data_IF_902536520486
#
_entry.id   IF_902536520486
#
_cell.length_a   1.000
_cell.length_b   1.000
_cell.length_c   1.000
_cell.angle_alpha   90.00
_cell.angle_beta   90.00
_cell.angle_gamma   90.00
#
_symmetry.space_group_name_H-M   'P 1'
#
loop_
_entity.id
_entity.type
_entity.pdbx_description
1 polymer ?
#
# COMPACT_ATOMS: atom_id res chain seq x y z
N UNK A 1 -8.39 -32.34 1.72
CA UNK A 1 -7.76 -31.40 0.95
C UNK A 1 -8.23 -32.18 -0.41
N UNK A 2 -9.31 -30.90 -0.76
CA UNK A 2 -9.72 -31.74 -2.05
C UNK A 2 -8.82 -30.85 -2.96
N UNK A 3 -8.58 -31.78 -4.08
CA UNK A 3 -7.39 -31.66 -5.17
C UNK A 3 -8.52 -30.88 -6.15
N UNK A 4 -8.30 -29.60 -6.10
CA UNK A 4 -8.96 -28.35 -7.26
C UNK A 4 -8.09 -28.94 -8.45
N UNK A 5 -8.48 -29.75 -9.35
CA UNK A 5 -8.59 -29.99 -10.62
C UNK A 5 -9.39 -28.77 -11.37
N UNK A 6 -8.44 -27.74 -11.50
CA UNK A 6 -8.49 -26.66 -12.49
C UNK A 6 -7.97 -26.94 -13.81
N UNK A 7 -9.60 -27.22 -14.58
CA UNK A 7 -9.98 -27.35 -15.16
C UNK A 7 -8.77 -26.53 -16.43
N UNK A 8 -8.15 -26.80 -17.59
CA UNK A 8 -7.26 -26.21 -18.13
C UNK A 8 -7.83 -25.78 -19.48
N UNK A 9 -8.29 -23.87 -18.82
CA UNK A 9 -8.61 -23.18 -20.07
C UNK A 9 -8.12 -23.37 -20.98
N UNK A 10 -8.29 -24.14 -22.20
CA UNK A 10 -7.66 -24.64 -24.13
C UNK A 10 -8.63 -23.57 -25.25
N UNK A 11 -7.71 -22.15 -25.55
CA UNK A 11 -8.46 -21.28 -27.13
C UNK A 11 -7.52 -22.07 -27.80
N UNK A 12 -8.26 -22.82 -28.95
CA UNK A 12 -7.31 -22.87 -30.34
C UNK A 12 -7.46 -21.63 -31.29
N UNK A 13 -6.24 -21.00 -31.82
CA UNK A 13 -5.91 -19.91 -32.11
C UNK A 13 -6.07 -20.16 -33.85
N UNK A 14 -6.82 -19.78 -34.64
CA UNK A 14 -7.22 -19.94 -35.91
C UNK A 14 -6.02 -19.62 -36.70
N UNK A 15 -6.02 -19.96 -37.74
CA UNK A 15 -4.73 -19.57 -38.73
C UNK A 15 -3.01 -19.76 -37.71
N UNK A 16 -3.61 -20.38 -36.62
CA UNK A 16 -1.82 -21.01 -36.29
C UNK A 16 -1.60 -22.16 -36.01
N UNK A 17 -2.75 -23.17 -36.12
CA UNK A 17 -2.64 -24.39 -35.82
C UNK A 17 -2.51 -24.67 -34.09
N UNK A 18 -2.74 -24.22 -33.33
CA UNK A 18 -2.42 -24.25 -32.17
C UNK A 18 -2.97 -23.83 -31.19
N UNK A 19 -3.28 -24.70 -30.05
CA UNK A 19 -4.33 -24.61 -28.91
C UNK A 19 -3.43 -23.97 -28.27
N UNK A 20 -3.69 -22.73 -27.78
CA UNK A 20 -3.31 -21.93 -26.56
C UNK A 20 -3.93 -22.06 -25.17
N UNK A 21 -2.90 -23.22 -24.22
CA UNK A 21 -3.58 -23.49 -22.92
C UNK A 21 -3.02 -22.14 -21.58
N UNK A 22 -3.80 -21.66 -21.67
CA UNK A 22 -3.69 -21.17 -19.86
C UNK A 22 -3.14 -21.73 -19.01
N UNK A 23 -2.19 -21.85 -19.04
CA UNK A 23 -0.99 -22.22 -18.04
C UNK A 23 -0.92 -21.46 -16.63
N UNK A 24 -1.13 -20.55 -16.44
CA UNK A 24 -1.31 -18.96 -15.59
C UNK A 24 -2.11 -18.64 -15.50
N UNK A 25 -2.99 -18.94 -14.05
CA UNK A 25 -4.07 -17.68 -13.81
C UNK A 25 -4.17 -16.58 -14.41
N UNK A 26 -5.30 -16.16 -14.67
CA UNK A 26 -4.92 -14.32 -15.14
C UNK A 26 -4.69 -13.72 -13.80
N UNK A 27 -3.59 -12.54 -14.32
CA UNK A 27 -3.52 -11.78 -12.76
C UNK A 27 -5.08 -11.03 -12.39
N UNK A 28 -5.08 -11.47 -10.97
CA UNK A 28 -6.60 -11.06 -9.90
C UNK A 28 -7.06 -8.82 -10.62
N UNK A 29 -7.53 -9.03 -11.18
CA UNK A 29 -7.72 -7.65 -11.28
C UNK A 29 -8.94 -7.20 -9.93
N UNK A 30 -8.07 -6.25 -8.91
CA UNK A 30 -8.64 -5.65 -7.47
C UNK A 30 -9.36 -4.71 -7.22
N UNK A 31 -10.60 -4.27 -6.43
CA UNK A 31 -10.94 -2.84 -6.37
C UNK A 31 -10.35 -2.41 -5.67
N UNK A 32 -10.10 -0.66 -5.94
CA UNK A 32 -9.24 -0.34 -4.71
C UNK A 32 -9.85 0.58 -3.97
N UNK A 33 -9.78 1.05 -2.80
CA UNK A 33 -10.26 1.72 -1.51
C UNK A 33 -10.92 0.68 -0.89
N UNK A 34 -10.43 -0.39 -0.71
CA UNK A 34 -11.57 -1.50 0.39
C UNK A 34 -10.68 -1.29 1.88
N UNK A 35 -11.70 -2.73 2.44
CA UNK A 35 -10.87 -2.32 3.52
C UNK A 35 -9.89 -3.85 3.74
N UNK A 36 -9.34 -4.30 4.82
CA UNK A 36 -8.12 -4.88 4.73
C UNK A 36 -8.71 -6.52 4.54
N UNK A 37 -9.90 -7.10 4.82
CA UNK A 37 -11.02 -8.47 4.74
C UNK A 37 -10.93 -8.51 2.97
N UNK A 38 -10.81 -7.55 2.11
CA UNK A 38 -10.87 -7.39 0.66
C UNK A 38 -9.72 -8.57 0.17
N UNK A 39 -8.69 -7.68 1.15
CA UNK A 39 -6.97 -7.95 0.22
C UNK A 39 -6.47 -9.15 0.75
N UNK A 40 -6.95 -9.61 2.16
CA UNK A 40 -6.52 -10.52 3.07
C UNK A 40 -5.33 -11.77 2.30
N UNK A 41 -6.21 -12.52 1.12
CA UNK A 41 -5.99 -13.40 0.24
C UNK A 41 -4.50 -13.33 -0.85
N UNK A 42 -4.58 -11.93 -0.65
CA UNK A 42 -3.06 -11.13 -1.85
C UNK A 42 -1.43 -10.79 -0.72
N UNK A 43 -2.29 -9.74 0.47
CA UNK A 43 -0.81 -9.69 0.93
C UNK A 43 -0.23 -11.27 1.93
N UNK A 44 -1.17 -12.08 1.85
CA UNK A 44 -0.55 -13.43 2.42
C UNK A 44 0.19 -13.91 1.44
N UNK A 45 0.32 -13.78 0.54
CA UNK A 45 1.31 -14.37 -0.66
C UNK A 45 2.50 -14.07 -0.84
N UNK A 46 3.10 -12.97 -0.26
CA UNK A 46 4.24 -12.55 0.69
C UNK A 46 5.29 -13.54 1.18
N UNK A 47 6.18 -14.01 -0.36
CA UNK A 47 7.30 -14.56 0.01
C UNK A 47 8.52 -14.03 0.48
N UNK A 48 8.53 -13.09 0.87
CA UNK A 48 9.53 -12.32 1.95
C UNK A 48 10.32 -12.30 1.28
N UNK A 49 10.75 -12.30 0.45
CA UNK A 49 11.77 -12.35 -0.94
C UNK A 49 13.44 -11.04 -0.41
N UNK A 50 12.44 -10.10 0.19
CA UNK A 50 12.75 -8.74 0.09
C UNK A 50 13.20 -7.67 -0.63
N UNK A 51 12.66 -8.30 -1.91
CA UNK A 51 12.93 -6.93 -3.27
C UNK A 51 12.25 -6.33 -3.19
N UNK A 52 11.15 -5.87 -2.09
CA UNK A 52 10.79 -4.78 -1.40
C UNK A 52 11.38 -3.48 -0.76
N UNK A 53 12.86 -3.89 -0.56
CA UNK A 53 13.82 -3.26 0.06
C UNK A 53 14.67 -2.46 -0.45
N UNK A 54 15.08 -3.12 -1.59
CA UNK A 54 16.11 -2.94 -2.89
C UNK A 54 15.98 -2.34 -4.42
N UNK A 55 16.25 -1.68 -5.10
CA UNK A 55 16.21 -1.43 -6.25
C UNK A 55 16.44 -2.67 -6.93
N UNK A 56 15.66 -4.16 -7.54
CA UNK A 56 15.75 -5.06 -7.85
C UNK A 56 16.32 -5.41 -8.99
N UNK A 57 17.56 -5.98 -9.40
CA UNK A 57 18.23 -5.54 -10.81
C UNK A 57 19.31 -4.71 -10.89
N UNK A 58 19.38 -3.29 -10.32
CA UNK A 58 20.07 -2.78 -10.42
C UNK A 58 21.24 -3.03 -9.17
N UNK A 59 22.54 -2.76 -9.81
CA UNK A 59 24.22 -2.69 -9.62
C UNK A 59 24.04 -2.69 -8.11
N UNK A 60 24.67 -2.78 -6.96
CA UNK A 60 24.89 -2.50 -5.76
C UNK A 60 23.60 -2.88 -4.87
N UNK A 61 22.46 -3.40 -5.44
CA UNK A 61 20.99 -3.42 -4.85
C UNK A 61 20.94 -2.40 -3.72
N UNK A 62 20.71 -0.87 -4.66
CA UNK A 62 20.65 0.40 -3.43
C UNK A 62 18.90 0.14 -2.82
N UNK A 63 18.99 0.88 -1.41
CA UNK A 63 18.06 0.72 -0.83
C UNK A 63 16.86 1.90 -1.56
N UNK A 64 15.68 0.72 -0.75
CA UNK A 64 14.59 1.67 -1.87
C UNK A 64 13.39 2.22 -0.74
N UNK A 65 13.38 1.74 0.32
CA UNK A 65 12.46 1.67 1.08
C UNK A 65 12.75 2.73 3.27
N UNK A 66 12.10 4.17 2.60
CA UNK A 66 13.23 4.96 3.65
C UNK A 66 12.03 4.63 5.35
N UNK A 67 11.45 4.36 5.62
CA UNK A 67 10.74 3.81 6.27
C UNK A 67 11.39 2.61 6.66
N UNK A 68 11.85 1.32 6.26
CA UNK A 68 12.68 0.13 6.45
C UNK A 68 13.96 1.04 6.84
N UNK A 69 14.35 1.58 6.49
CA UNK A 69 15.67 2.32 6.74
C UNK A 69 15.93 3.04 7.71
N UNK A 70 14.97 3.73 7.88
CA UNK A 70 14.72 4.38 9.64
C UNK A 70 14.63 3.92 10.33
N UNK A 71 13.52 2.69 10.73
CA UNK A 71 13.03 1.59 11.15
C UNK A 71 14.26 0.16 11.87
N UNK A 72 14.90 0.49 10.70
CA UNK A 72 16.16 -1.33 10.71
C UNK A 72 15.36 -2.52 10.69
N UNK A 73 14.07 -2.97 11.36
CA UNK A 73 13.80 -4.05 11.85
C UNK A 73 12.82 -4.17 10.23
N UNK A 74 12.50 -5.33 10.20
CA UNK A 74 11.15 -6.58 9.34
C UNK A 74 10.32 -5.89 9.26
N UNK A 75 9.47 -5.09 10.66
CA UNK A 75 8.52 -4.92 10.61
C UNK A 75 8.15 -3.71 9.91
N UNK A 76 9.41 -3.15 9.50
CA UNK A 76 9.24 -1.42 8.60
C UNK A 76 9.10 -1.74 7.44
N UNK A 77 9.45 -2.54 6.95
CA UNK A 77 9.50 -3.27 5.13
C UNK A 77 8.43 -3.64 5.04
N UNK A 78 8.05 -3.95 3.73
CA UNK A 78 6.65 -4.21 2.90
C UNK A 78 6.44 -5.54 3.26
N UNK A 79 7.07 -6.38 3.48
CA UNK A 79 7.53 -7.99 4.08
C UNK A 79 6.87 -8.47 5.33
N UNK A 80 7.52 -7.18 6.39
CA UNK A 80 7.15 -7.35 7.57
C UNK A 80 5.47 -6.40 7.63
N UNK A 81 5.46 -5.58 7.39
CA UNK A 81 3.96 -4.58 7.29
C UNK A 81 2.73 -5.76 7.28
N UNK A 82 3.43 -6.77 5.37
CA UNK A 82 1.56 -7.80 5.42
C UNK A 82 1.75 -8.92 6.37
N UNK A 83 2.83 -9.37 7.14
CA UNK A 83 2.66 -9.83 7.87
C UNK A 83 2.05 -9.55 9.21
N UNK A 84 2.34 -8.53 9.95
CA UNK A 84 1.21 -7.46 10.97
C UNK A 84 0.11 -7.44 9.90
N UNK A 85 -0.16 -7.00 8.50
CA UNK A 85 -1.54 -6.73 8.43
C UNK A 85 -2.13 -8.11 8.65
N UNK A 86 -1.76 -9.51 8.20
CA UNK A 86 -2.20 -10.82 8.41
C UNK A 86 -2.49 -10.76 9.35
N UNK A 87 -1.51 -10.59 11.01
CA UNK A 87 -2.13 -11.09 11.97
C UNK A 87 -2.93 -9.92 12.96
N UNK A 88 -3.52 -9.15 11.91
CA UNK A 88 -4.17 -8.01 12.63
C UNK A 88 -6.10 -8.25 12.24
N UNK A 89 -5.36 -8.77 10.57
CA UNK A 89 -6.44 -9.23 10.03
C UNK A 89 -7.14 -11.08 10.64
N UNK A 90 -6.41 -11.27 11.51
CA UNK A 90 -6.76 -12.99 11.31
C UNK A 90 -6.87 -12.87 13.59
N UNK A 91 -7.34 -11.32 13.87
CA UNK A 91 -7.12 -11.43 15.22
C UNK A 91 -6.05 -12.32 16.05
N UNK A 92 -5.00 -12.41 15.49
CA UNK A 92 -3.71 -13.01 15.58
C UNK A 92 -3.20 -11.80 16.76
N UNK A 93 -2.70 -10.92 16.30
CA UNK A 93 -2.37 -9.75 16.77
C UNK A 93 -2.94 -8.47 17.59
N UNK A 94 -2.98 -7.96 18.36
CA UNK A 94 -4.29 -6.64 18.52
C UNK A 94 -3.13 -5.58 18.55
N UNK A 95 -4.43 -4.38 17.99
CA UNK A 95 -3.69 -2.77 18.22
C UNK A 95 -3.15 -2.41 19.70
N UNK A 96 -2.04 -1.80 18.87
CA UNK A 96 -0.94 -1.01 19.75
C UNK A 96 -0.51 0.33 19.28
N UNK A 97 -0.21 1.28 19.84
CA UNK A 97 0.30 2.26 19.38
C UNK A 97 1.68 2.39 18.64
N UNK A 98 2.41 1.34 19.16
CA UNK A 98 3.92 1.08 18.24
C UNK A 98 3.22 0.42 16.99
N UNK A 99 2.33 -0.50 16.83
CA UNK A 99 1.82 -0.76 16.06
C UNK A 99 1.46 0.16 14.89
N UNK A 100 0.70 0.90 15.04
CA UNK A 100 0.41 2.08 14.54
C UNK A 100 1.37 3.22 13.72
N UNK A 101 2.29 3.30 14.98
CA UNK A 101 3.81 3.77 14.49
C UNK A 101 4.14 3.62 13.55
N UNK A 102 4.68 1.81 13.64
CA UNK A 102 4.90 1.41 12.52
C UNK A 102 4.60 1.62 10.65
N UNK A 103 3.07 1.27 11.19
CA UNK A 103 2.71 1.55 9.47
C UNK A 103 2.68 3.02 9.32
N UNK A 104 2.31 3.76 10.13
CA UNK A 104 2.90 5.37 9.72
C UNK A 104 3.60 5.90 9.59
N UNK A 105 4.73 5.59 9.86
CA UNK A 105 6.21 5.49 9.30
C UNK A 105 6.75 5.52 8.07
N UNK A 106 5.20 4.73 7.31
CA UNK A 106 5.51 4.05 5.65
C UNK A 106 5.00 5.39 5.00
N UNK A 107 5.83 6.35 4.25
CA UNK A 107 5.78 7.21 3.32
C UNK A 107 4.67 7.04 2.37
N UNK A 108 4.48 5.59 2.21
CA UNK A 108 3.63 5.57 1.00
C UNK A 108 3.92 5.68 -0.22
N UNK A 109 5.00 5.76 -0.56
CA UNK A 109 5.49 5.87 -1.71
C UNK A 109 6.13 4.83 -2.77
N UNK A 110 5.01 4.03 -2.48
CA UNK A 110 4.78 2.46 -3.44
C UNK A 110 6.22 2.26 -4.31
N UNK A 111 7.67 2.29 -3.35
CA UNK A 111 8.94 1.79 -4.08
C UNK A 111 8.74 0.76 -4.54
N UNK A 112 8.09 -0.43 -2.70
CA UNK A 112 8.26 -1.21 -2.62
C UNK A 112 6.75 -2.10 -3.61
N UNK A 113 6.07 -1.78 -4.08
CA UNK A 113 5.16 -2.14 -5.15
C UNK A 113 6.18 -2.08 -6.82
N UNK A 114 6.57 -1.25 -6.93
CA UNK A 114 7.38 -1.20 -8.55
C UNK A 114 8.10 -2.47 -7.77
N UNK A 115 8.89 -2.64 -7.02
CA UNK A 115 9.96 -4.10 -6.70
C UNK A 115 9.68 -5.59 -6.67
N UNK A 116 8.06 -4.97 -6.31
CA UNK A 116 7.73 -6.54 -5.71
C UNK A 116 7.64 -7.74 -7.30
N UNK A 117 8.00 -8.70 -7.07
CA UNK A 117 7.80 -9.87 -8.26
C UNK A 117 6.17 -10.48 -8.24
N UNK A 118 5.32 -10.16 -7.46
CA UNK A 118 3.99 -11.16 -6.93
C UNK A 118 3.10 -10.23 -7.80
N UNK A 119 2.30 -10.46 -8.88
CA UNK A 119 1.84 -8.86 -9.52
C UNK A 119 0.77 -8.54 -8.74
N UNK A 120 0.20 -9.26 -8.37
CA UNK A 120 -1.15 -8.61 -7.60
C UNK A 120 -0.74 -7.83 -5.80
N UNK A 121 0.60 -7.73 -5.78
CA UNK A 121 1.76 -7.17 -4.40
C UNK A 121 2.28 -6.03 -5.74
N UNK A 122 2.71 -6.37 -6.42
CA UNK A 122 2.77 -4.93 -7.52
C UNK A 122 2.18 -4.02 -7.65
N UNK A 123 1.00 -4.89 -7.92
CA UNK A 123 -0.36 -3.57 -8.56
C UNK A 123 -0.74 -2.97 -7.35
N UNK A 124 -1.15 -3.80 -6.21
CA UNK A 124 -2.20 -3.27 -4.82
C UNK A 124 -1.40 -2.95 -3.66
N UNK A 125 -0.32 -3.27 -3.51
CA UNK A 125 0.04 -3.01 -1.94
C UNK A 125 -0.20 -1.57 -1.34
N UNK A 126 -0.04 -0.63 -1.89
CA UNK A 126 -0.35 0.55 -1.91
C UNK A 126 -1.62 1.00 -0.73
N UNK A 127 -2.61 -0.22 -1.62
CA UNK A 127 -4.04 -0.14 -1.06
C UNK A 127 -4.13 -1.03 0.26
N UNK A 128 -3.85 -1.91 0.71
CA UNK A 128 -3.80 -2.66 2.17
C UNK A 128 -3.14 -1.68 3.19
N UNK A 129 -1.59 -0.52 2.57
CA UNK A 129 -1.07 -0.05 3.59
C UNK A 129 -1.78 1.00 4.06
N UNK A 130 -2.88 1.54 3.24
CA UNK A 130 -3.42 2.91 3.42
C UNK A 130 -4.76 1.94 4.09
N UNK A 131 -5.55 1.46 3.91
CA UNK A 131 -6.66 0.57 4.84
C UNK A 131 -5.93 0.10 6.14
N UNK A 132 -4.92 -0.02 6.05
CA UNK A 132 -4.24 -0.55 7.74
C UNK A 132 -4.12 0.77 8.40
N UNK A 133 -4.21 2.05 7.75
CA UNK A 133 -4.05 2.89 8.55
C UNK A 133 -5.28 3.50 8.65
N UNK A 134 -6.41 3.31 7.92
CA UNK A 134 -7.77 3.60 8.56
C UNK A 134 -8.30 2.90 9.40
N UNK A 135 -7.64 1.71 9.23
CA UNK A 135 -8.35 0.67 10.56
C UNK A 135 -7.84 0.87 11.69
N UNK A 136 -6.63 1.65 12.00
CA UNK A 136 -5.97 1.96 12.58
C UNK A 136 -6.71 3.46 13.50
N UNK A 137 -7.33 4.13 12.72
CA UNK A 137 -8.21 5.24 12.71
C UNK A 137 -9.63 4.44 13.80
N UNK A 138 -10.28 3.45 12.73
CA UNK A 138 -11.65 2.62 13.37
C UNK A 138 -11.03 2.51 14.96
N UNK A 139 -9.72 1.64 15.26
CA UNK A 139 -9.44 1.12 16.21
C UNK A 139 -8.77 2.31 17.34
N UNK A 140 -8.99 4.00 17.48
CA UNK A 140 -8.68 4.87 17.88
C UNK A 140 -7.34 4.96 17.72
N UNK A 141 -6.51 4.45 17.30
CA UNK A 141 -5.11 4.45 17.13
C UNK A 141 -4.13 5.26 16.42
N UNK A 142 -5.06 5.91 15.58
CA UNK A 142 -5.00 7.16 14.59
C UNK A 142 -6.04 8.16 14.54
N UNK A 143 -5.96 9.30 13.54
CA UNK A 143 -4.75 9.49 12.42
C UNK A 143 -3.91 10.43 13.99
N UNK A 144 -2.60 10.52 13.39
CA UNK A 144 -1.67 10.62 14.10
C UNK A 144 -1.76 11.81 14.58
N UNK A 145 -0.90 12.42 15.80
CA UNK A 145 -1.39 14.29 16.32
C UNK A 145 -0.85 15.32 15.35
N UNK A 146 0.22 15.02 14.36
CA UNK A 146 0.01 15.50 13.26
C UNK A 146 -0.42 15.96 12.49
N UNK A 147 -1.37 14.51 12.11
CA UNK A 147 -2.41 14.42 10.80
C UNK A 147 -3.62 15.15 11.59
N UNK A 148 -3.86 15.30 12.67
CA UNK A 148 -5.04 16.04 13.31
C UNK A 148 -4.77 17.01 12.94
N UNK A 149 -3.67 18.34 13.15
CA UNK A 149 -3.16 19.37 12.92
C UNK A 149 -3.93 19.59 11.51
N UNK A 150 -3.29 19.30 10.29
CA UNK A 150 -3.87 19.39 9.16
C UNK A 150 -5.09 19.28 8.81
N UNK A 151 -5.94 18.06 9.49
CA UNK A 151 -7.63 17.90 9.27
C UNK A 151 -7.81 19.43 9.95
N UNK A 152 -7.83 19.42 10.97
CA UNK A 152 -8.48 21.10 11.92
C UNK A 152 -8.26 22.03 10.84
N UNK A 153 -7.25 22.36 10.37
CA UNK A 153 -6.60 23.42 9.61
C UNK A 153 -7.31 23.83 8.45
N UNK A 154 -7.59 22.46 7.67
CA UNK A 154 -8.22 22.28 6.50
C UNK A 154 -9.63 22.61 6.83
N UNK A 155 -10.04 22.04 7.90
CA UNK A 155 -11.25 22.40 8.06
C UNK A 155 -11.82 23.84 8.95
N UNK A 156 -10.83 24.71 9.01
CA UNK A 156 -11.14 25.90 9.19
C UNK A 156 -10.50 27.00 8.49
N UNK A 157 -9.71 26.90 7.72
CA UNK A 157 -8.99 27.81 6.68
C UNK A 157 -9.40 26.95 4.93
N UNK A 158 -10.01 26.05 4.74
CA UNK A 158 -10.00 25.49 3.47
C UNK A 158 -8.22 24.84 2.86
N UNK A 159 -7.48 25.13 4.08
CA UNK A 159 -6.13 24.86 3.79
C UNK A 159 -4.95 23.83 4.77
N UNK A 160 -4.24 22.92 4.12
CA UNK A 160 -3.33 22.19 5.28
C UNK A 160 -2.26 22.73 5.56
N UNK A 161 -1.69 24.19 4.93
CA UNK A 161 -0.34 24.59 5.08
C UNK A 161 -0.54 25.58 6.24
N UNK A 162 -1.66 25.55 7.32
CA UNK A 162 -1.48 26.23 8.46
C UNK A 162 -1.60 27.91 8.16
N UNK A 163 -1.44 27.96 6.84
CA UNK A 163 -2.03 29.49 6.30
C UNK A 163 -3.67 29.93 6.35
N UNK A 164 -3.45 31.26 6.49
CA UNK A 164 -5.29 31.52 6.16
C UNK A 164 -5.72 32.03 4.93
N UNK A 165 -6.92 31.87 5.01
CA UNK A 165 -7.80 31.50 3.67
C UNK A 165 -7.91 32.68 2.98
N UNK A 166 -8.10 33.90 3.74
CA UNK A 166 -7.94 35.32 3.79
C UNK A 166 -6.58 35.50 2.93
N UNK A 167 -5.77 35.14 3.29
CA UNK A 167 -4.04 35.15 2.39
C UNK A 167 -4.07 34.75 1.18
N UNK A 168 -4.61 33.59 1.11
CA UNK A 168 -4.63 32.79 -0.18
C UNK A 168 -4.22 33.80 -2.00
N UNK A 169 -4.47 35.01 -2.03
CA UNK A 169 -4.46 36.00 -2.69
C UNK A 169 -3.67 37.32 -2.69
N UNK A 170 -2.86 37.25 -1.70
CA UNK A 170 -2.11 38.52 -1.56
C UNK A 170 -0.43 38.33 -1.85
N UNK A 171 -0.42 37.53 -3.04
CA UNK A 171 1.03 36.75 -3.89
C UNK A 171 0.69 37.53 -4.92
N UNK A 172 -1.18 38.31 -5.69
CA UNK A 172 -1.26 38.90 -6.61
C UNK A 172 -0.68 40.25 -6.45
N UNK A 173 -0.34 40.64 -7.83
CA UNK A 173 0.15 41.79 -7.50
C UNK A 173 -1.19 43.08 -7.59
N UNK A 174 -0.78 44.20 -7.27
CA UNK A 174 -2.27 45.35 -7.15
C UNK A 174 -3.07 45.37 -8.06
N UNK A 175 -2.38 45.22 -9.55
CA UNK A 175 -2.69 45.73 -10.37
C UNK A 175 -3.80 44.58 -11.04
N UNK A 176 -3.74 43.06 -11.01
CA UNK A 176 -4.76 42.34 -11.62
C UNK A 176 -6.16 42.13 -10.60
N UNK A 177 -6.94 42.21 -10.99
CA UNK A 177 -8.78 42.54 -10.69
C UNK A 177 -9.11 41.11 -10.89
N UNK A 178 -9.54 40.34 -9.68
CA UNK A 178 -10.28 39.04 -9.67
C UNK A 178 -11.77 38.93 -10.23
#
# INVERSE_FOLDING_TARGET
>A
MNKITKKKESKFLPGKGITKIKTVPDQQELERNKDLDYYKDIFYQCGKCGTCRTAYQEEGWPRVCPSGEFGKFEAYYLSGKNLLTWAISTDQLNWTENLAKIFYQCSVCLACTQQCQIPEIHHYAGEWLMAMREEAVRQGYGPMPEQVRYTEHVKKENNPYMEKHEDRLKWLPSHIKL
#
